data_IF_161985687427
#
_entry.id   IF_161985687427
#
_cell.length_a   1.000
_cell.length_b   1.000
_cell.length_c   1.000
_cell.angle_alpha   90.00
_cell.angle_beta   90.00
_cell.angle_gamma   90.00
#
_symmetry.space_group_name_H-M   'P 1'
#
loop_
_entity.id
_entity.type
_entity.pdbx_description
1 polymer ?
#
# COMPACT_ATOMS: atom_id res chain seq x y z
N UNK A 1 -27.66 11.02 -4.08
CA UNK A 1 -27.52 12.31 -4.71
C UNK A 1 -27.53 11.92 -6.38
N UNK A 2 -28.55 11.73 -7.08
CA UNK A 2 -28.71 10.89 -8.44
C UNK A 2 -27.16 12.43 -9.47
N UNK A 3 -26.48 11.70 -10.36
CA UNK A 3 -25.93 12.71 -10.91
C UNK A 3 -26.54 12.98 -12.11
N UNK A 4 -27.76 13.51 -12.55
CA UNK A 4 -28.37 13.75 -14.01
C UNK A 4 -27.22 14.51 -14.70
N UNK A 5 -26.69 14.00 -15.53
CA UNK A 5 -26.34 14.67 -16.95
C UNK A 5 -24.72 14.36 -16.53
N UNK A 6 -23.90 13.76 -15.84
CA UNK A 6 -22.50 13.45 -15.51
C UNK A 6 -22.51 11.71 -16.44
N UNK A 7 -21.38 11.82 -16.60
CA UNK A 7 -21.01 10.19 -17.34
C UNK A 7 -19.56 10.20 -16.28
N UNK A 8 -19.29 8.84 -15.98
CA UNK A 8 -17.67 8.28 -15.33
C UNK A 8 -16.97 7.27 -16.45
N UNK A 9 -15.89 8.16 -17.14
CA UNK A 9 -15.25 7.25 -18.22
C UNK A 9 -14.24 6.42 -17.26
N UNK A 10 -14.14 4.97 -17.39
CA UNK A 10 -13.10 3.71 -16.95
C UNK A 10 -12.39 3.70 -18.09
N UNK A 11 -10.75 3.50 -18.04
CA UNK A 11 -10.26 2.87 -18.63
C UNK A 11 -10.55 1.79 -19.54
N UNK A 12 -10.77 0.87 -18.61
CA UNK A 12 -11.39 -0.94 -19.24
C UNK A 12 -12.46 -1.19 -18.44
N UNK A 13 -12.46 -1.84 -16.63
CA UNK A 13 -13.80 -2.26 -16.39
C UNK A 13 -14.17 -1.69 -15.04
N UNK A 14 -15.02 -1.40 -14.24
CA UNK A 14 -15.11 -1.30 -13.13
C UNK A 14 -14.21 -2.01 -12.10
N UNK A 15 -13.52 -1.71 -11.31
CA UNK A 15 -12.63 -2.33 -10.53
C UNK A 15 -11.32 -3.10 -11.28
N UNK A 16 -10.89 -2.30 -11.92
CA UNK A 16 -9.81 -2.81 -12.58
C UNK A 16 -8.42 -3.04 -12.09
N UNK A 17 -8.19 -1.86 -11.29
CA UNK A 17 -7.01 -2.21 -10.61
C UNK A 17 -6.64 -2.71 -9.75
N UNK A 18 -8.21 -3.45 -8.98
CA UNK A 18 -8.37 -4.55 -8.48
C UNK A 18 -7.93 -6.18 -8.78
N UNK A 19 -8.61 -5.77 -10.18
CA UNK A 19 -8.69 -7.31 -11.04
C UNK A 19 -7.27 -7.55 -11.49
N UNK A 20 -6.60 -6.47 -12.34
CA UNK A 20 -5.33 -6.58 -13.08
C UNK A 20 -4.13 -6.49 -12.61
N UNK A 21 -3.94 -5.20 -11.44
CA UNK A 21 -2.58 -4.62 -10.73
C UNK A 21 -2.52 -4.64 -9.42
N UNK A 22 -2.84 -6.53 -8.85
CA UNK A 22 -2.51 -6.59 -7.36
C UNK A 22 -2.65 -8.24 -7.62
N UNK A 23 -2.02 -8.66 -6.61
CA UNK A 23 -1.17 -9.87 -6.58
C UNK A 23 -2.19 -10.87 -5.91
N UNK A 24 -2.61 -12.13 -6.17
CA UNK A 24 -3.59 -13.00 -6.69
C UNK A 24 -4.20 -13.13 -4.64
N UNK A 25 -3.12 -13.20 -3.83
CA UNK A 25 -3.38 -13.35 -2.10
C UNK A 25 -3.41 -11.78 -1.49
N UNK A 26 -3.91 -10.78 -1.98
CA UNK A 26 -3.93 -9.87 -1.72
C UNK A 26 -5.49 -9.49 -0.90
N UNK A 27 -5.51 -9.43 0.38
CA UNK A 27 -6.78 -9.28 1.27
C UNK A 27 -6.60 -7.33 1.58
N UNK A 28 -7.88 -6.83 1.85
CA UNK A 28 -7.87 -5.17 2.64
C UNK A 28 -7.07 -5.58 4.01
N UNK A 29 -6.71 -4.57 3.95
CA UNK A 29 -5.65 -3.65 5.38
C UNK A 29 -6.67 -3.85 6.20
N UNK A 30 -7.78 -2.78 6.14
CA UNK A 30 -8.83 -2.80 6.83
C UNK A 30 -9.87 -3.97 6.88
N UNK A 31 -10.93 -3.82 8.18
CA UNK A 31 -11.90 -4.99 8.53
C UNK A 31 -12.84 -4.48 7.59
N UNK A 32 -13.83 -5.08 6.84
CA UNK A 32 -14.94 -5.55 6.33
C UNK A 32 -16.05 -4.36 7.29
N UNK A 33 -15.95 -3.79 8.35
CA UNK A 33 -16.90 -2.88 8.96
C UNK A 33 -16.59 -1.54 8.32
N UNK A 34 -15.52 -1.60 8.11
CA UNK A 34 -15.16 0.06 7.12
C UNK A 34 -14.75 0.14 5.95
N UNK A 35 -15.26 -1.08 5.19
CA UNK A 35 -15.91 -0.80 3.45
C UNK A 35 -17.21 -0.54 3.48
N UNK A 36 -17.49 0.86 3.61
CA UNK A 36 -18.61 2.10 3.27
C UNK A 36 -18.25 2.62 2.16
N UNK A 37 -19.45 3.19 1.37
CA UNK A 37 -19.78 3.88 0.78
C UNK A 37 -21.32 5.09 0.88
N UNK A 38 -21.84 5.98 0.72
CA UNK A 38 -22.97 6.52 0.80
C UNK A 38 -24.07 5.66 0.55
N UNK A 39 -24.79 5.39 1.53
CA UNK A 39 -25.99 4.67 1.69
C UNK A 39 -25.94 2.84 1.20
N UNK A 40 -24.34 2.68 1.31
CA UNK A 40 -23.63 1.54 1.06
C UNK A 40 -22.85 0.68 1.73
N UNK A 41 -22.67 -0.26 2.45
CA UNK A 41 -21.63 -0.85 3.49
C UNK A 41 -22.05 -2.26 3.60
N UNK A 42 -20.50 -2.76 3.91
CA UNK A 42 -20.65 -4.55 3.81
C UNK A 42 -21.66 -4.98 4.86
N UNK A 43 -22.34 -6.06 4.41
CA UNK A 43 -23.51 -6.66 4.81
C UNK A 43 -23.26 -8.29 4.97
N UNK A 44 -22.09 -8.88 4.93
CA UNK A 44 -21.79 -10.19 5.41
C UNK A 44 -21.90 -10.42 6.42
N UNK A 45 -21.36 -11.58 6.60
CA UNK A 45 -21.42 -12.21 8.23
C UNK A 45 -20.27 -12.07 9.64
N UNK A 46 -19.03 -11.51 8.49
CA UNK A 46 -17.81 -11.36 9.19
C UNK A 46 -17.62 -9.83 8.84
N UNK A 47 -17.99 -9.18 9.72
CA UNK A 47 -17.30 -7.87 9.63
C UNK A 47 -16.20 -7.22 10.51
N UNK A 48 -15.24 -8.28 11.16
CA UNK A 48 -14.16 -8.54 11.61
C UNK A 48 -12.80 -8.88 10.39
N UNK A 49 -14.04 -9.76 9.76
CA UNK A 49 -12.93 -10.27 8.33
C UNK A 49 -12.34 -9.28 8.09
N UNK A 50 -11.83 -9.48 6.74
CA UNK A 50 -11.11 -8.56 5.94
C UNK A 50 -11.51 -9.49 3.96
N UNK A 51 -11.83 -8.42 3.07
CA UNK A 51 -12.09 -8.96 1.52
C UNK A 51 -11.16 -9.02 1.26
N UNK A 52 -11.22 -10.69 0.41
CA UNK A 52 -10.11 -11.04 -0.61
C UNK A 52 -10.66 -9.87 -1.62
N UNK A 53 -9.48 -9.83 -3.11
CA UNK A 53 -9.95 -9.64 -4.14
C UNK A 53 -10.98 -9.23 -4.67
N UNK A 54 -11.31 -10.81 -5.50
CA UNK A 54 -12.92 -11.21 -5.46
C UNK A 54 -13.89 -10.58 -4.87
N UNK A 55 -14.00 -10.27 -3.39
CA UNK A 55 -14.96 -9.87 -3.17
C UNK A 55 -15.07 -8.17 -3.07
N UNK A 56 -13.63 -7.69 -3.13
CA UNK A 56 -13.46 -6.29 -3.06
C UNK A 56 -14.01 -5.65 -4.62
N UNK A 57 -14.01 -6.86 -5.49
CA UNK A 57 -14.58 -6.60 -6.79
C UNK A 57 -15.83 -6.31 -6.89
N UNK A 58 -16.47 -7.17 -6.67
CA UNK A 58 -18.34 -7.48 -6.20
C UNK A 58 -18.47 -6.51 -5.39
N UNK A 59 -18.31 -5.85 -4.46
CA UNK A 59 -18.53 -4.83 -3.65
C UNK A 59 -18.49 -3.21 -4.34
N UNK A 60 -17.46 -3.34 -5.39
CA UNK A 60 -17.67 -1.91 -6.21
C UNK A 60 -18.50 -2.88 -7.23
N UNK A 61 -18.45 -3.47 -7.92
CA UNK A 61 -19.69 -3.80 -9.34
C UNK A 61 -21.27 -3.64 -8.68
N UNK A 62 -21.31 -3.78 -7.11
CA UNK A 62 -23.02 -4.14 -6.57
C UNK A 62 -22.81 -2.28 -6.03
N UNK A 63 -22.01 -1.74 -5.31
CA UNK A 63 -22.31 -0.55 -5.46
C UNK A 63 -22.67 0.44 -6.61
N UNK A 64 -22.04 0.10 -7.83
CA UNK A 64 -22.25 0.75 -8.58
C UNK A 64 -23.34 0.94 -9.53
N UNK A 65 -23.95 -0.64 -9.52
CA UNK A 65 -25.36 -1.23 -9.43
C UNK A 65 -26.53 -0.20 -8.64
N UNK A 66 -26.30 -0.33 -7.25
CA UNK A 66 -27.36 0.56 -6.20
C UNK A 66 -26.99 1.84 -6.31
N UNK A 67 -26.18 2.80 -6.75
CA UNK A 67 -25.75 3.56 -7.21
C UNK A 67 -26.64 4.31 -8.61
N UNK A 68 -26.78 3.47 -9.55
CA UNK A 68 -26.73 3.46 -11.07
C UNK A 68 -26.05 4.87 -11.59
N UNK A 69 -24.97 4.14 -11.31
CA UNK A 69 -23.85 5.28 -11.78
C UNK A 69 -23.38 5.46 -13.37
N UNK A 70 -23.78 6.16 -14.13
CA UNK A 70 -23.70 6.26 -15.44
C UNK A 70 -21.68 5.75 -16.28
N UNK A 71 -21.53 4.39 -15.70
CA UNK A 71 -20.51 4.08 -16.20
C UNK A 71 -20.35 3.96 -17.63
N UNK A 72 -19.29 4.77 -18.39
CA UNK A 72 -18.33 4.23 -19.89
C UNK A 72 -17.26 3.59 -19.13
N UNK A 73 -17.57 2.19 -19.57
CA UNK A 73 -16.29 1.39 -19.70
C UNK A 73 -15.93 1.61 -20.89
N UNK A 74 -14.23 0.93 -21.21
CA UNK A 74 -13.63 0.57 -22.60
C UNK A 74 -13.40 2.26 -22.52
N UNK A 75 -13.44 3.06 -21.95
CA UNK A 75 -13.38 4.66 -21.83
C UNK A 75 -12.00 5.48 -21.64
N UNK A 76 -11.42 5.60 -22.24
CA UNK A 76 -9.81 6.10 -21.93
C UNK A 76 -9.61 7.35 -22.28
N UNK A 77 -9.60 8.35 -21.00
CA UNK A 77 -9.24 9.58 -21.39
C UNK A 77 -8.07 9.93 -21.72
N UNK A 78 -7.88 10.67 -22.76
CA UNK A 78 -6.26 10.78 -23.84
C UNK A 78 -5.77 12.43 -23.20
N UNK A 79 -7.10 13.08 -23.11
CA UNK A 79 -6.61 14.25 -22.44
C UNK A 79 -7.82 15.28 -21.59
N UNK A 80 -6.93 16.07 -21.01
CA UNK A 80 -8.44 17.24 -20.50
C UNK A 80 -7.78 18.34 -20.46
N UNK A 81 -8.59 19.35 -20.78
CA UNK A 81 -8.02 20.59 -21.42
C UNK A 81 -9.00 21.79 -20.97
N UNK A 82 -9.06 22.85 -20.71
CA UNK A 82 -9.29 23.74 -20.44
C UNK A 82 -10.15 24.54 -21.89
N UNK A 83 -11.38 24.93 -22.30
CA UNK A 83 -11.83 25.08 -23.59
C UNK A 83 -12.86 26.19 -23.57
N UNK A 84 -12.51 27.54 -23.44
CA UNK A 84 -13.25 28.34 -23.34
C UNK A 84 -13.83 28.76 -21.48
N UNK A 85 -15.25 28.71 -21.01
CA UNK A 85 -15.44 28.71 -19.59
C UNK A 85 -15.67 27.12 -19.19
N UNK A 86 -15.45 25.89 -20.26
CA UNK A 86 -16.06 25.08 -20.14
C UNK A 86 -14.59 23.90 -20.33
N UNK A 87 -14.35 22.36 -19.89
CA UNK A 87 -13.47 21.76 -20.38
C UNK A 87 -13.78 21.08 -21.78
N UNK A 88 -12.39 20.43 -22.22
CA UNK A 88 -12.73 19.51 -23.12
C UNK A 88 -11.83 18.47 -23.20
N UNK A 89 -12.69 17.11 -22.51
CA UNK A 89 -12.53 15.70 -22.98
C UNK A 89 -12.13 14.88 -23.82
N UNK A 90 -11.14 14.73 -24.05
CA UNK A 90 -11.22 13.88 -25.25
C UNK A 90 -10.64 12.19 -24.78
N UNK A 91 -11.17 11.25 -25.50
CA UNK A 91 -11.18 10.02 -25.18
C UNK A 91 -11.07 9.15 -26.70
N UNK A 92 -10.78 7.96 -26.43
CA UNK A 92 -11.00 7.27 -27.56
C UNK A 92 -11.69 6.76 -28.27
N UNK A 93 -13.15 7.27 -27.91
CA UNK A 93 -14.91 7.25 -28.13
C UNK A 93 -15.19 8.28 -28.74
N UNK A 94 -14.64 9.34 -28.37
CA UNK A 94 -14.94 11.03 -28.85
C UNK A 94 -14.06 11.79 -27.61
N UNK A 95 -15.12 12.78 -28.04
CA UNK A 95 -14.54 14.13 -27.71
C UNK A 95 -16.16 14.72 -26.27
N UNK A 96 -15.83 15.19 -25.31
CA UNK A 96 -16.77 15.65 -24.55
C UNK A 96 -16.31 17.46 -23.99
N UNK A 97 -17.57 17.60 -24.42
CA UNK A 97 -17.41 19.21 -23.59
C UNK A 97 -18.57 19.73 -21.94
N UNK A 98 -18.04 19.82 -20.97
CA UNK A 98 -18.56 19.22 -19.82
C UNK A 98 -17.87 21.38 -19.03
N UNK A 99 -19.07 21.60 -18.05
CA UNK A 99 -18.88 22.35 -17.21
C UNK A 99 -17.77 22.02 -16.00
N UNK A 100 -17.36 21.39 -15.58
CA UNK A 100 -16.86 20.67 -14.56
C UNK A 100 -16.50 19.15 -14.69
N UNK A 101 -14.91 18.72 -14.05
CA UNK A 101 -14.64 17.73 -14.60
C UNK A 101 -13.81 17.18 -13.15
N UNK A 102 -14.00 15.59 -12.38
CA UNK A 102 -13.62 15.30 -11.29
C UNK A 102 -12.94 14.18 -11.52
N UNK A 103 -11.47 14.50 -11.32
CA UNK A 103 -10.57 13.49 -11.30
C UNK A 103 -10.62 12.31 -9.93
N UNK A 104 -11.14 11.12 -10.59
CA UNK A 104 -11.11 9.90 -9.21
C UNK A 104 -10.05 9.20 -9.75
N UNK A 105 -8.93 9.22 -10.45
CA UNK A 105 -8.04 8.32 -11.14
C UNK A 105 -7.07 7.62 -10.10
N UNK A 106 -7.24 7.70 -8.72
CA UNK A 106 -6.67 7.02 -7.93
C UNK A 106 -4.88 7.42 -7.61
N UNK A 107 -4.36 6.72 -6.89
CA UNK A 107 -3.36 7.56 -6.40
C UNK A 107 -1.94 6.30 -6.65
N UNK A 108 -2.64 5.37 -7.38
CA UNK A 108 -1.85 3.84 -7.24
C UNK A 108 -1.47 4.05 -8.79
N UNK A 109 -1.42 4.30 -9.93
CA UNK A 109 -0.99 4.06 -11.24
C UNK A 109 -0.13 3.79 -11.51
N UNK A 110 1.09 4.37 -11.24
CA UNK A 110 2.43 4.01 -11.38
C UNK A 110 3.32 3.76 -10.88
N UNK A 111 3.64 2.31 -10.71
CA UNK A 111 4.48 1.83 -9.54
C UNK A 111 6.07 2.42 -9.62
N UNK A 112 6.56 3.02 -8.43
CA UNK A 112 7.39 3.85 -7.88
C UNK A 112 8.73 3.35 -8.24
N UNK A 113 9.35 2.87 -9.49
CA UNK A 113 10.77 2.68 -9.32
C UNK A 113 12.01 3.23 -9.50
N UNK A 114 12.47 3.34 -8.39
CA UNK A 114 13.53 4.71 -8.12
C UNK A 114 14.86 4.03 -8.77
N UNK A 115 15.24 5.29 -9.06
CA UNK A 115 16.73 5.54 -10.27
C UNK A 115 17.72 4.18 -10.09
N UNK A 116 17.58 4.06 -9.04
CA UNK A 116 19.01 2.96 -8.46
C UNK A 116 18.36 1.84 -8.94
N UNK A 117 17.13 1.05 -9.30
CA UNK A 117 16.88 0.28 -10.10
C UNK A 117 17.42 0.59 -11.73
N UNK A 118 18.21 1.34 -12.08
CA UNK A 118 19.32 1.33 -13.63
C UNK A 118 20.21 0.71 -13.12
N UNK A 119 20.69 0.18 -12.01
CA UNK A 119 22.07 -0.57 -12.07
C UNK A 119 21.80 -1.96 -11.32
N UNK A 120 20.71 -2.51 -11.53
CA UNK A 120 20.48 -4.19 -11.48
C UNK A 120 20.80 -4.56 -13.08
N UNK A 121 21.61 -5.72 -12.74
CA UNK A 121 22.45 -6.73 -13.14
C UNK A 121 21.95 -7.15 -14.49
N UNK A 122 22.16 -7.34 -15.80
CA UNK A 122 21.23 -8.08 -16.59
C UNK A 122 21.07 -9.44 -16.49
N UNK A 123 20.56 -10.11 -16.62
CA UNK A 123 19.72 -11.44 -16.07
C UNK A 123 19.24 -11.75 -14.38
N UNK A 124 18.84 -10.53 -13.82
CA UNK A 124 18.25 -10.68 -12.77
C UNK A 124 16.78 -10.27 -12.99
N UNK A 125 15.83 -10.40 -12.55
CA UNK A 125 14.74 -10.30 -13.35
C UNK A 125 14.40 -9.01 -12.18
N UNK A 126 13.52 -7.39 -12.90
CA UNK A 126 13.22 -6.29 -12.25
C UNK A 126 11.55 -6.04 -11.98
N UNK A 127 11.40 -6.54 -10.94
CA UNK A 127 9.50 -6.50 -11.32
C UNK A 127 8.80 -5.32 -10.15
N UNK A 128 7.79 -4.64 -10.30
CA UNK A 128 7.31 -3.93 -9.30
C UNK A 128 5.71 -4.38 -9.01
N UNK A 129 5.44 -3.64 -7.81
CA UNK A 129 4.36 -4.31 -7.36
C UNK A 129 3.39 -4.80 -8.15
N UNK A 130 3.05 -4.18 -9.36
CA UNK A 130 2.19 -4.18 -10.54
C UNK A 130 2.05 -5.37 -11.08
N UNK A 131 3.32 -5.74 -11.20
CA UNK A 131 4.25 -7.02 -12.09
C UNK A 131 4.22 -8.82 -10.97
N UNK A 132 4.06 -8.44 -9.73
CA UNK A 132 4.13 -9.73 -8.74
C UNK A 132 2.24 -9.97 -9.21
N UNK A 133 2.11 -11.15 -9.44
CA UNK A 133 1.04 -12.06 -9.04
C UNK A 133 1.17 -13.00 -8.31
N UNK A 134 1.89 -13.71 -8.23
CA UNK A 134 2.60 -14.57 -7.06
C UNK A 134 3.67 -15.20 -7.01
N UNK A 135 3.87 -16.09 -5.88
CA UNK A 135 5.48 -16.46 -6.00
C UNK A 135 5.82 -17.66 -7.36
N UNK A 136 4.69 -18.60 -7.52
CA UNK A 136 5.41 -18.99 -8.63
C UNK A 136 5.61 -18.44 -10.45
N UNK A 137 5.39 -17.00 -10.10
CA UNK A 137 6.22 -16.63 -11.92
C UNK A 137 7.50 -16.68 -11.59
N UNK A 138 7.97 -16.31 -9.75
CA UNK A 138 9.86 -16.03 -9.67
C UNK A 138 10.37 -17.54 -10.15
N UNK A 139 11.56 -16.51 -10.64
CA UNK A 139 12.49 -17.92 -10.96
C UNK A 139 13.25 -18.12 -9.96
N UNK A 140 13.50 -19.81 -9.97
CA UNK A 140 14.31 -20.56 -8.74
C UNK A 140 15.41 -19.50 -7.84
N UNK A 141 15.77 -18.72 -7.42
CA UNK A 141 16.82 -18.46 -7.13
C UNK A 141 16.50 -17.31 -5.79
N UNK A 142 17.03 -16.00 -4.86
CA UNK A 142 17.25 -15.66 -4.10
C UNK A 142 16.13 -14.43 -4.63
N UNK A 143 15.35 -13.52 -3.67
CA UNK A 143 15.11 -12.64 -3.96
C UNK A 143 14.81 -11.40 -2.83
N UNK A 144 15.18 -10.50 -3.74
CA UNK A 144 15.60 -9.02 -2.54
C UNK A 144 14.19 -8.31 -2.94
N UNK A 145 13.64 -7.86 -2.03
CA UNK A 145 12.13 -7.19 -2.09
C UNK A 145 13.21 -5.79 -1.55
N UNK A 146 12.93 -4.92 -2.39
CA UNK A 146 12.96 -3.28 -1.81
C UNK A 146 11.59 -2.52 -1.65
N UNK A 147 12.02 -2.28 0.18
CA UNK A 147 11.11 -1.79 0.82
C UNK A 147 10.19 -2.54 1.77
N UNK A 148 9.68 -2.01 3.33
CA UNK A 148 9.60 -2.50 4.10
C UNK A 148 8.39 -2.09 4.84
N UNK A 149 7.29 -1.49 3.91
CA UNK A 149 5.76 -1.34 4.16
C UNK A 149 4.59 -2.68 3.73
N UNK A 150 3.46 -2.17 4.08
CA UNK A 150 2.64 -3.15 3.56
C UNK A 150 2.86 -4.40 2.63
N UNK A 151 2.73 -3.69 1.38
CA UNK A 151 3.39 -4.32 0.42
C UNK A 151 4.81 -5.25 0.28
N UNK A 152 5.50 -4.68 0.67
CA UNK A 152 7.11 -5.35 0.65
C UNK A 152 7.15 -6.44 2.03
N UNK A 153 6.26 -6.49 3.25
CA UNK A 153 6.43 -7.25 4.33
C UNK A 153 5.70 -8.45 3.57
N UNK A 154 4.13 -8.22 3.10
CA UNK A 154 3.40 -9.44 2.66
C UNK A 154 4.02 -9.77 1.19
N UNK A 155 4.76 -9.32 0.32
CA UNK A 155 5.47 -9.99 -0.85
C UNK A 155 6.61 -10.86 -0.13
N UNK A 156 7.68 -10.47 0.78
CA UNK A 156 8.51 -10.96 1.72
C UNK A 156 8.03 -12.03 2.35
N UNK A 157 6.65 -12.41 2.89
CA UNK A 157 6.27 -13.55 4.07
C UNK A 157 5.73 -14.17 2.81
N UNK A 158 5.12 -13.98 1.66
CA UNK A 158 4.63 -15.45 0.50
C UNK A 158 5.70 -15.85 -0.23
N UNK A 159 6.87 -14.73 -0.65
CA UNK A 159 7.63 -15.63 -1.21
C UNK A 159 8.52 -16.36 -0.52
N UNK A 160 9.04 -16.08 1.01
CA UNK A 160 9.47 -16.89 1.98
C UNK A 160 8.78 -18.32 2.28
N UNK A 161 7.42 -18.23 2.24
CA UNK A 161 6.51 -19.11 2.49
C UNK A 161 6.35 -20.39 1.25
N UNK A 162 6.52 -19.69 -0.22
CA UNK A 162 6.62 -20.51 -1.26
C UNK A 162 8.03 -21.12 -1.49
N UNK A 163 9.28 -20.72 -0.44
CA UNK A 163 10.49 -21.70 0.08
C UNK A 163 11.53 -21.28 -0.77
N UNK A 164 11.18 -19.99 -1.48
CA UNK A 164 12.28 -19.06 -1.81
C UNK A 164 13.60 -18.05 -0.53
N UNK A 165 14.64 -17.86 -0.90
CA UNK A 165 15.91 -16.98 0.16
C UNK A 165 15.15 -15.76 -0.26
N UNK A 166 14.72 -15.12 0.80
CA UNK A 166 14.35 -13.54 0.77
C UNK A 166 15.27 -12.73 1.23
N UNK A 167 15.58 -11.29 1.26
CA UNK A 167 16.19 -10.47 1.70
C UNK A 167 15.70 -9.21 1.37
N UNK A 168 15.06 -8.88 2.42
CA UNK A 168 14.25 -7.34 2.43
C UNK A 168 15.24 -6.08 2.85
N UNK A 169 15.15 -5.31 2.37
CA UNK A 169 15.85 -3.80 2.67
C UNK A 169 14.95 -2.90 2.96
N UNK A 170 14.99 -2.31 4.44
CA UNK A 170 14.47 -1.40 5.30
C UNK A 170 14.44 0.07 5.41
N UNK A 171 13.68 0.72 4.07
CA UNK A 171 13.55 1.63 4.99
C UNK A 171 12.73 2.81 5.98
N UNK A 172 12.26 3.79 6.12
CA UNK A 172 11.23 4.08 6.77
C UNK A 172 10.29 3.44 6.57
N UNK A 173 9.40 3.15 7.61
CA UNK A 173 8.46 2.58 7.87
C UNK A 173 7.26 2.45 8.82
N UNK A 174 6.50 2.13 8.46
CA UNK A 174 5.09 2.46 9.98
C UNK A 174 5.14 1.36 10.84
N UNK A 175 5.65 0.92 11.85
CA UNK A 175 5.21 -0.26 12.67
C UNK A 175 3.94 -0.27 13.29
N UNK A 176 2.88 -1.45 13.15
CA UNK A 176 1.36 -1.40 13.95
C UNK A 176 1.37 -2.91 14.51
N UNK A 177 0.91 -2.93 15.46
CA UNK A 177 0.19 -4.51 15.67
C UNK A 177 -1.08 -4.24 15.50
N UNK A 178 -1.05 -5.84 14.50
CA UNK A 178 -2.68 -5.82 14.08
C UNK A 178 -3.95 -6.00 15.21
N UNK A 179 -3.34 -6.37 16.35
CA UNK A 179 -4.13 -6.38 17.38
C UNK A 179 -3.88 -5.56 18.42
N UNK A 180 -4.79 -4.70 19.35
CA UNK A 180 -4.28 -4.11 21.00
C UNK A 180 -5.51 -4.76 21.61
N UNK A 181 -5.51 -4.72 23.04
CA UNK A 181 -6.43 -5.12 23.96
C UNK A 181 -7.35 -5.78 23.74
N UNK A 182 -7.02 -6.99 23.22
CA UNK A 182 -8.10 -7.65 22.44
C UNK A 182 -9.16 -7.17 21.29
N UNK A 183 -8.57 -5.85 20.42
CA UNK A 183 -9.13 -5.64 19.09
C UNK A 183 -8.55 -5.32 18.19
N UNK A 184 -8.57 -5.20 17.02
CA UNK A 184 -8.07 -4.83 15.73
C UNK A 184 -7.64 -3.42 16.16
N UNK A 185 -6.25 -2.89 15.46
CA UNK A 185 -6.13 -1.82 15.77
C UNK A 185 -6.51 -0.62 14.96
N UNK A 186 -7.24 -1.26 13.67
CA UNK A 186 -8.07 0.09 12.98
C UNK A 186 -9.75 0.70 14.03
N UNK A 187 -10.18 -1.00 14.83
CA UNK A 187 -11.23 -0.24 16.17
C UNK A 187 -10.82 0.92 16.86
N UNK A 188 -9.66 0.73 17.54
CA UNK A 188 -8.82 1.99 18.27
C UNK A 188 -8.63 3.36 17.51
N UNK A 189 -7.74 3.37 16.19
CA UNK A 189 -7.98 4.35 15.30
C UNK A 189 -9.03 5.15 15.03
N UNK A 190 -10.13 4.16 14.61
CA UNK A 190 -11.52 4.94 14.56
C UNK A 190 -12.26 5.28 15.79
N UNK A 191 -12.15 4.53 16.29
CA UNK A 191 -12.97 5.12 18.12
C UNK A 191 -11.88 6.15 18.80
N UNK A 192 -10.56 6.44 18.82
CA UNK A 192 -10.25 7.63 19.11
C UNK A 192 -9.79 8.70 18.23
N UNK A 193 -10.91 8.35 17.08
CA UNK A 193 -10.53 9.85 16.18
C UNK A 193 -9.09 10.08 15.20
N UNK A 194 -8.41 9.41 15.78
CA UNK A 194 -7.04 9.63 14.74
C UNK A 194 -7.12 9.69 13.57
N UNK A 195 -8.24 8.74 12.55
CA UNK A 195 -8.27 8.50 11.48
C UNK A 195 -9.14 10.02 10.91
N UNK A 196 -9.91 10.77 11.62
CA UNK A 196 -10.27 11.88 11.22
C UNK A 196 -9.46 13.23 11.78
N UNK A 197 -8.15 13.01 11.93
CA UNK A 197 -7.50 14.29 12.00
C UNK A 197 -7.41 14.88 10.11
N UNK A 198 -7.95 16.30 10.23
CA UNK A 198 -8.09 16.88 9.14
C UNK A 198 -6.98 17.88 8.46
N UNK A 199 -6.59 17.99 7.21
CA UNK A 199 -5.55 18.65 7.03
C UNK A 199 -4.50 19.69 7.48
N UNK A 200 -5.86 20.46 8.16
CA UNK A 200 -5.87 21.49 8.48
C UNK A 200 -4.95 21.63 9.82
N UNK A 201 -4.88 20.78 10.71
CA UNK A 201 -4.29 20.08 11.80
C UNK A 201 -3.01 19.76 11.17
N UNK A 202 -2.51 19.26 10.59
CA UNK A 202 -1.15 18.61 9.86
C UNK A 202 -0.41 19.80 9.60
N UNK A 203 0.67 19.85 10.95
CA UNK A 203 2.13 20.69 10.48
C UNK A 203 2.81 20.70 9.58
N UNK A 204 2.90 19.22 8.82
CA UNK A 204 3.83 19.11 7.83
C UNK A 204 3.52 18.37 6.89
N UNK A 205 1.99 18.68 6.06
CA UNK A 205 1.41 17.83 4.48
C UNK A 205 2.75 17.61 3.77
N UNK A 206 3.77 17.65 3.52
CA UNK A 206 4.53 16.68 3.00
C UNK A 206 5.00 15.59 3.01
N UNK A 207 5.84 16.34 4.48
CA UNK A 207 6.11 14.68 5.39
C UNK A 207 4.60 14.04 5.65
N UNK A 208 3.87 14.42 5.80
CA UNK A 208 2.49 13.11 5.82
C UNK A 208 2.26 12.69 4.36
N UNK A 209 1.77 13.07 3.58
CA UNK A 209 1.85 12.46 2.28
C UNK A 209 2.81 11.43 1.84
N UNK A 210 4.32 11.52 2.56
CA UNK A 210 5.40 10.64 2.15
C UNK A 210 5.54 9.46 3.05
N UNK A 211 4.53 9.38 4.13
CA UNK A 211 4.85 8.37 4.96
C UNK A 211 4.34 7.22 4.28
N UNK A 212 4.65 6.47 4.99
CA UNK A 212 4.66 4.66 4.10
C UNK A 212 3.59 4.21 4.97
N UNK A 213 2.84 2.98 4.18
CA UNK A 213 1.74 2.53 4.51
C UNK A 213 1.84 1.79 5.68
N UNK A 214 1.40 1.61 7.20
CA UNK A 214 1.68 0.72 7.84
C UNK A 214 2.00 -1.08 7.29
N UNK A 215 2.75 -1.56 8.52
CA UNK A 215 3.16 -2.80 8.72
C UNK A 215 1.21 -3.43 8.75
N UNK A 216 0.74 -4.06 8.07
CA UNK A 216 -0.93 -4.38 8.51
C UNK A 216 -0.62 -5.88 7.57
N UNK A 217 -1.45 -6.66 7.96
CA UNK A 217 -2.33 -7.68 6.74
C UNK A 217 -3.28 -7.82 6.73
N UNK A 218 -3.98 -8.35 6.00
CA UNK A 218 -5.02 -8.56 6.10
C UNK A 218 -5.02 -10.22 6.24
N UNK A 219 -5.47 -11.05 7.45
CA UNK A 219 -5.25 -12.56 7.76
C UNK A 219 -6.51 -13.15 8.45
N UNK A 220 -6.97 -13.91 8.37
CA UNK A 220 -7.75 -14.86 9.17
C UNK A 220 -7.71 -14.67 10.49
N UNK A 221 -6.33 -15.07 10.74
CA UNK A 221 -5.92 -14.90 11.95
C UNK A 221 -5.14 -13.89 13.04
N UNK A 222 -5.86 -12.91 11.66
CA UNK A 222 -5.01 -11.58 12.78
C UNK A 222 -3.89 -11.85 12.93
N UNK A 223 -3.01 -12.51 12.59
CA UNK A 223 -1.15 -12.21 12.36
C UNK A 223 -0.63 -10.83 12.36
N UNK A 224 0.09 -10.57 13.46
CA UNK A 224 1.16 -9.81 13.30
C UNK A 224 2.08 -10.25 12.34
N UNK A 225 1.94 -9.22 11.04
CA UNK A 225 3.15 -9.57 10.17
C UNK A 225 3.74 -7.68 10.41
N UNK A 226 5.61 -8.01 10.66
CA UNK A 226 6.38 -7.09 11.01
C UNK A 226 7.86 -7.64 10.25
N UNK A 227 8.81 -7.18 11.01
CA UNK A 227 10.15 -7.38 10.71
C UNK A 227 10.37 -8.29 11.75
N UNK A 228 9.82 -8.82 12.94
CA UNK A 228 10.30 -9.43 13.79
C UNK A 228 9.98 -10.74 13.19
N UNK A 229 8.61 -10.99 12.68
CA UNK A 229 7.77 -12.26 12.56
C UNK A 229 8.59 -12.51 11.32
N UNK A 230 9.06 -11.87 10.41
CA UNK A 230 9.91 -12.12 9.27
C UNK A 230 10.81 -12.80 9.29
N UNK A 231 11.59 -12.16 10.63
CA UNK A 231 12.89 -12.60 10.46
C UNK A 231 13.07 -14.05 11.32
N UNK A 232 12.12 -14.48 12.15
CA UNK A 232 11.71 -15.59 12.86
C UNK A 232 11.27 -16.46 11.58
N UNK A 233 10.57 -16.50 10.56
CA UNK A 233 10.52 -16.83 8.99
C UNK A 233 11.82 -16.68 8.19
N UNK A 234 12.64 -16.40 8.09
CA UNK A 234 14.26 -16.66 8.21
C UNK A 234 14.06 -15.72 6.82
N UNK A 235 13.31 -14.83 7.14
CA UNK A 235 13.91 -13.61 5.20
C UNK A 235 14.75 -12.69 6.57
N UNK A 236 16.32 -12.52 5.83
CA UNK A 236 17.04 -11.55 5.89
C UNK A 236 16.58 -10.03 5.79
N UNK A 237 16.96 -9.27 6.97
CA UNK A 237 16.62 -7.76 7.02
C UNK A 237 17.66 -7.09 6.98
N UNK A 238 17.87 -6.20 5.98
CA UNK A 238 19.28 -5.19 5.45
C UNK A 238 18.44 -3.76 5.59
N UNK A 239 19.68 -2.78 5.57
CA UNK A 239 19.26 -1.24 5.85
C UNK A 239 18.36 -1.03 4.37
N UNK A 240 18.07 -0.15 4.15
CA UNK A 240 17.50 0.92 3.01
C UNK A 240 18.90 0.74 1.74
N UNK A 241 17.89 0.12 0.48
CA UNK A 241 19.12 -0.05 -0.23
C UNK A 241 19.40 1.65 -1.28
N UNK A 242 20.45 2.08 -1.33
CA UNK A 242 20.83 3.41 -1.44
C UNK A 242 21.34 3.39 -2.93
N UNK A 243 22.34 2.52 -3.28
CA UNK A 243 22.88 2.33 -5.05
C UNK A 243 22.76 0.90 -5.16
N UNK A 244 23.30 0.74 -6.41
CA UNK A 244 23.82 -0.89 -6.78
C UNK A 244 24.65 -0.12 -7.96
N UNK A 245 25.63 -0.62 -7.66
CA UNK A 245 27.19 -0.11 -8.36
C UNK A 245 27.94 -0.99 -9.16
N UNK A 246 27.97 -1.58 -10.09
CA UNK A 246 29.05 -2.57 -10.97
C UNK A 246 28.53 -4.03 -9.73
N UNK A 247 27.36 -4.34 -10.29
CA UNK A 247 26.77 -5.40 -9.64
C UNK A 247 26.43 -5.73 -8.06
N UNK A 248 27.13 -4.80 -7.56
CA UNK A 248 27.00 -4.65 -5.67
C UNK A 248 25.37 -3.91 -5.68
N UNK A 249 25.19 -4.46 -4.96
CA UNK A 249 24.01 -3.89 -4.20
C UNK A 249 24.50 -2.82 -2.31
N UNK A 250 23.88 -1.74 -2.18
CA UNK A 250 24.53 -1.04 -1.32
C UNK A 250 23.93 -0.71 -0.22
N UNK A 251 24.16 -1.11 1.09
CA UNK A 251 22.53 -0.89 2.14
C UNK A 251 23.21 0.24 3.10
N UNK A 252 22.24 0.67 3.43
CA UNK A 252 22.72 1.92 5.00
C UNK A 252 23.02 1.16 6.08
N UNK A 253 23.56 1.94 6.76
CA UNK A 253 24.16 1.37 8.43
C UNK A 253 22.89 1.79 8.93
N UNK A 254 21.75 2.34 8.51
CA UNK A 254 20.93 2.93 9.87
C UNK A 254 19.72 2.22 9.97
N UNK A 255 20.03 0.60 9.66
CA UNK A 255 18.74 0.04 9.81
C UNK A 255 18.31 -0.13 11.57
N UNK A 256 19.31 0.14 12.36
CA UNK A 256 18.93 0.01 14.22
C UNK A 256 17.96 1.32 14.12
N UNK A 257 18.39 2.62 13.61
CA UNK A 257 17.87 3.53 14.17
C UNK A 257 16.49 3.92 13.60
N UNK A 258 16.41 3.25 12.36
CA UNK A 258 15.04 3.52 11.68
C UNK A 258 14.14 2.51 12.35
N UNK A 259 14.38 1.40 12.86
CA UNK A 259 13.68 0.31 13.68
C UNK A 259 13.33 1.05 14.71
N UNK A 260 14.15 1.29 15.44
CA UNK A 260 14.04 2.18 17.18
C UNK A 260 12.97 3.12 16.84
N UNK A 261 13.00 4.12 15.71
CA UNK A 261 12.01 5.29 15.18
C UNK A 261 10.82 4.46 15.15
N UNK A 262 10.38 3.53 14.22
CA UNK A 262 9.42 2.99 14.54
C UNK A 262 8.74 2.55 15.40
N UNK A 263 9.59 1.52 16.18
CA UNK A 263 9.35 1.37 17.31
C UNK A 263 8.88 2.71 18.80
N UNK A 264 9.28 3.68 18.36
CA UNK A 264 8.99 4.59 19.65
C UNK A 264 7.54 5.34 19.22
N UNK A 265 7.59 5.36 17.78
CA UNK A 265 6.55 5.84 17.11
C UNK A 265 5.34 5.18 17.37
N UNK A 266 5.23 3.59 17.10
CA UNK A 266 4.21 2.75 17.46
C UNK A 266 4.36 2.83 19.11
N UNK A 267 5.19 2.85 19.80
CA UNK A 267 4.69 3.29 21.69
C UNK A 267 3.59 4.29 21.47
N UNK A 268 4.18 5.34 21.13
CA UNK A 268 3.58 6.61 21.22
C UNK A 268 1.85 6.50 20.98
N UNK A 269 1.86 6.12 19.92
CA UNK A 269 0.23 5.40 19.33
C UNK A 269 -0.68 4.42 20.44
N UNK A 270 -0.04 3.50 21.05
CA UNK A 270 -0.58 2.92 21.62
C UNK A 270 -0.37 3.79 22.97
N UNK A 271 0.07 3.90 23.88
CA UNK A 271 -0.14 5.46 24.58
C UNK A 271 -1.19 6.33 24.25
N UNK A 272 -1.24 7.12 23.51
CA UNK A 272 -2.33 7.08 23.18
C UNK A 272 -3.66 7.04 23.28
N UNK A 273 -3.98 5.67 22.58
CA UNK A 273 -5.04 5.26 22.89
C UNK A 273 -5.16 4.45 24.14
N UNK A 274 -4.27 4.39 24.73
CA UNK A 274 -4.39 3.97 26.46
C UNK A 274 -4.72 5.03 27.19
N UNK A 275 -4.49 6.36 27.02
CA UNK A 275 -4.66 7.41 27.13
C UNK A 275 -6.59 7.99 27.01
N UNK A 276 -6.67 7.51 26.04
CA UNK A 276 -8.42 7.58 25.24
C UNK A 276 -9.13 5.98 26.08
N UNK A 277 -9.11 5.16 26.33
CA UNK A 277 -9.44 4.09 27.45
C UNK A 277 -9.98 4.61 28.40
N UNK A 278 -8.96 4.99 29.23
CA UNK A 278 -8.95 6.25 30.64
C UNK A 278 -10.03 6.77 30.22
N UNK A 279 -9.85 7.74 29.64
CA UNK A 279 -10.84 8.86 29.45
C UNK A 279 -12.51 7.93 28.98
N UNK A 280 -12.60 7.34 28.58
CA UNK A 280 -13.78 6.38 28.04
C UNK A 280 -13.79 5.24 28.32
N UNK A 281 -14.31 4.77 29.16
CA UNK A 281 -14.48 3.22 29.70
C UNK A 281 -14.83 2.61 28.50
N UNK A 282 -14.14 1.54 27.81
CA UNK A 282 -14.47 0.37 27.08
C UNK A 282 -13.73 -0.78 27.10
N UNK A 283 -15.03 -1.82 27.24
CA UNK A 283 -14.72 -2.99 27.78
C UNK A 283 -13.46 -3.85 26.84
N UNK A 284 -12.53 -4.00 27.17
CA UNK A 284 -11.02 -4.57 26.46
C UNK A 284 -10.38 -5.17 27.24
N UNK A 285 -9.09 -5.99 27.07
CA UNK A 285 -8.17 -6.50 27.45
C UNK A 285 -7.21 -5.88 27.53
N UNK A 286 -6.15 -5.89 29.11
CA UNK A 286 -4.97 -5.51 29.81
C UNK A 286 -4.18 -5.38 27.99
N UNK A 287 -3.47 -4.02 28.48
CA UNK A 287 -2.89 -3.83 27.10
C UNK A 287 -1.47 -4.77 27.17
N UNK A 288 -1.24 -4.73 26.13
CA UNK A 288 -0.23 -6.03 25.56
C UNK A 288 1.32 -5.06 25.65
N UNK A 289 2.26 -5.56 25.39
CA UNK A 289 3.63 -5.28 25.41
C UNK A 289 4.73 -5.59 24.13
N UNK A 290 5.51 -4.94 23.16
CA UNK A 290 5.57 -5.40 21.95
C UNK A 290 6.72 -5.40 22.16
N UNK A 291 7.72 -6.46 21.62
CA UNK A 291 9.38 -6.61 21.67
C UNK A 291 9.61 -5.49 20.72
N UNK A 292 10.48 -4.69 20.88
CA UNK A 292 11.53 -3.96 20.43
C UNK A 292 11.87 -4.99 18.92
N UNK A 293 12.27 -4.49 17.62
CA UNK A 293 12.16 -4.43 16.34
C UNK A 293 13.97 -5.25 16.52
N UNK A 294 13.96 -6.53 16.42
CA UNK A 294 15.35 -6.87 16.25
C UNK A 294 16.04 -7.09 15.35
N UNK A 295 17.28 -6.17 15.60
CA UNK A 295 18.88 -6.11 14.48
C UNK A 295 19.65 -6.79 14.65
N UNK A 296 19.90 -7.31 13.54
CA UNK A 296 21.38 -8.26 13.31
C UNK A 296 22.31 -6.95 14.41
N UNK A 297 23.40 -7.90 14.88
CA UNK A 297 24.48 -6.83 15.54
C UNK A 297 25.40 -6.17 14.25
N UNK A 298 25.90 -7.27 13.52
CA UNK A 298 26.13 -6.87 11.70
C UNK A 298 25.48 -6.97 10.92
N UNK A 299 24.41 -6.15 10.04
CA UNK A 299 23.54 -6.17 9.43
C UNK A 299 24.22 -5.72 8.19
N UNK A 300 24.33 -6.63 7.02
CA UNK A 300 24.91 -6.56 5.24
C UNK A 300 24.71 -5.03 5.04
N UNK A 301 26.00 -4.86 4.87
CA UNK A 301 26.04 -3.72 4.43
C UNK A 301 25.74 -3.31 2.59
N UNK A 302 26.82 -5.17 2.42
CA UNK A 302 26.78 -4.86 0.47
C UNK A 302 26.38 -6.39 0.32
N UNK A 303 25.54 -6.29 -0.83
CA UNK A 303 25.55 -7.48 -1.37
C UNK A 303 25.66 -8.02 -2.73
N UNK A 304 27.09 -8.60 -3.35
CA UNK A 304 27.14 -8.96 -4.63
C UNK A 304 26.35 -9.72 -5.54
N UNK A 305 25.35 -8.96 -6.32
CA UNK A 305 24.36 -9.61 -6.86
C UNK A 305 24.70 -10.26 -8.30
N UNK A 306 25.47 -9.84 -8.70
CA UNK A 306 26.33 -10.77 -9.83
C UNK A 306 26.25 -12.45 -9.32
N UNK A 307 27.20 -12.82 -8.30
CA UNK A 307 28.20 -13.53 -7.86
C UNK A 307 26.65 -14.56 -6.52
N UNK A 308 25.98 -13.58 -6.16
CA UNK A 308 24.86 -14.06 -5.65
C UNK A 308 23.80 -14.74 -6.06
N UNK A 309 22.86 -15.52 -4.62
CA UNK A 309 21.70 -16.54 -5.27
C UNK A 309 20.40 -15.70 -5.92
N UNK A 310 20.52 -14.25 -5.61
CA UNK A 310 19.89 -13.88 -6.04
C UNK A 310 19.04 -13.00 -7.67
N UNK A 311 17.88 -13.77 -7.69
CA UNK A 311 17.25 -13.63 -9.56
C UNK A 311 16.50 -13.09 -9.76
N UNK A 312 15.58 -12.42 -8.28
CA UNK A 312 14.45 -11.70 -8.62
C UNK A 312 14.98 -9.91 -7.64
N UNK A 313 14.51 -9.04 -7.73
CA UNK A 313 14.42 -7.62 -7.26
C UNK A 313 13.34 -7.28 -7.56
N UNK A 314 11.85 -7.09 -6.25
CA UNK A 314 11.03 -6.93 -6.56
C UNK A 314 11.16 -5.05 -5.82
N UNK A 315 10.46 -3.93 -6.19
CA UNK A 315 10.50 -2.75 -5.82
C UNK A 315 9.30 -3.00 -5.43
N UNK A 316 8.38 -2.62 -3.81
CA UNK A 316 7.69 -2.81 -3.20
C UNK A 316 7.85 -0.94 -2.64
N UNK A 317 8.10 -0.34 -3.75
CA UNK A 317 8.99 1.72 -3.04
C UNK A 317 7.46 2.41 -3.38
N UNK A 318 6.22 1.50 -3.37
CA UNK A 318 5.31 2.28 -3.32
C UNK A 318 4.38 2.71 -4.76
N UNK A 319 3.99 3.89 -4.86
CA UNK A 319 3.29 4.15 -6.04
C UNK A 319 2.98 5.70 -6.67
N UNK A 320 2.78 6.26 -7.51
CA UNK A 320 2.15 7.80 -7.70
C UNK A 320 1.16 7.81 -8.99
N UNK A 321 0.15 8.28 -8.26
CA UNK A 321 -0.88 8.77 -9.54
C UNK A 321 -0.56 9.04 -10.78
N UNK A 322 -0.95 9.14 -11.92
CA UNK A 322 -0.40 9.04 -13.45
C UNK A 322 -1.24 10.62 -13.63
N UNK A 323 -0.90 11.29 -14.08
CA UNK A 323 -1.70 13.05 -14.82
C UNK A 323 -0.88 13.28 -15.48
N UNK A 324 -0.34 12.53 -16.33
CA UNK A 324 0.26 13.00 -17.86
C UNK A 324 -0.51 13.55 -18.53
N UNK A 325 -2.17 13.03 -18.88
CA UNK A 325 -3.35 13.14 -19.68
C UNK A 325 -3.77 14.94 -19.30
N UNK A 326 -3.46 15.08 -17.68
CA UNK A 326 -4.14 16.75 -17.28
C UNK A 326 -3.86 17.33 -17.66
N UNK A 327 -4.31 18.58 -19.14
CA UNK A 327 -3.47 19.56 -19.40
C UNK A 327 -4.39 20.79 -18.98
N UNK A 328 -4.48 20.74 -17.75
CA UNK A 328 -5.01 22.15 -16.43
C UNK A 328 -4.24 22.15 -15.91
N UNK A 329 -3.59 23.57 -15.58
CA UNK A 329 -2.78 23.96 -14.49
C UNK A 329 -3.37 24.04 -13.09
N UNK A 330 -3.37 22.83 -12.38
CA UNK A 330 -4.32 22.75 -11.41
C UNK A 330 -3.45 21.85 -10.06
N UNK A 331 -1.78 21.75 -10.77
CA UNK A 331 -0.78 20.82 -9.90
C UNK A 331 -0.11 21.60 -10.08
N UNK A 332 0.61 21.81 -8.38
CA UNK A 332 1.92 22.58 -8.22
C UNK A 332 2.89 21.77 -9.10
N UNK A 333 3.93 22.01 -9.45
CA UNK A 333 5.15 21.65 -10.24
C UNK A 333 5.87 21.68 -9.73
#
# INVERSE_FOLDING_TARGET
ARLVGSEMCIRDRLANSWRNERWESLKLLTPNWQSRLPGFEYAGEDPDGFMSMPEVIEFIEEYAKFSAAPVKTHTTVQSVQRYMDNYRVVTNRGVWHTKAVVIASGACNIANKPPVSKGVPEGIASLTAHDFRNAGQLERGGVLVVGASATGLQFADEIRKAGYEVTIATGEHVRLPRTYRGRDIQFWLHSTGLLNEGYEEIDDLSRARGLPSPQLVGSHDSRILDLNSLSDNGVKVVGRLMGINNGTAQFSGSLRNVCALADLKMGRLLEAIDDWIERNPVLCDAPERFEATRVDDSPSLLLDLENSNIRTIIWATGFRPDYSWLDVPVLDR
#
